data_IF_362468323619
#
_entry.id   IF_362468323619
#
_cell.length_a   1.000
_cell.length_b   1.000
_cell.length_c   1.000
_cell.angle_alpha   90.00
_cell.angle_beta   90.00
_cell.angle_gamma   90.00
#
_symmetry.space_group_name_H-M   'P 1'
#
loop_
_entity.id
_entity.type
_entity.pdbx_description
1 polymer ?
#
# COMPACT_ATOMS: atom_id res chain seq x y z
N UNK A 1 9.33 -9.41 29.57
CA UNK A 1 7.96 -9.96 29.46
C UNK A 1 6.95 -10.84 28.54
N UNK A 2 6.59 -11.83 29.72
CA UNK A 2 6.27 -12.97 29.23
C UNK A 2 4.96 -13.60 28.21
N UNK A 3 5.24 -14.40 27.79
CA UNK A 3 4.68 -15.16 26.47
C UNK A 3 2.88 -14.97 26.46
N UNK A 4 2.22 -14.63 27.69
CA UNK A 4 1.07 -14.55 28.43
C UNK A 4 0.14 -13.37 27.67
N UNK A 5 1.05 -12.05 27.40
CA UNK A 5 0.51 -11.08 26.19
C UNK A 5 0.30 -11.17 24.94
N UNK A 6 1.36 -11.71 24.50
CA UNK A 6 1.19 -12.57 23.28
C UNK A 6 -0.17 -13.57 23.06
N UNK A 7 -0.43 -14.61 23.75
CA UNK A 7 -1.35 -15.14 23.58
C UNK A 7 -2.57 -14.19 23.77
N UNK A 8 -2.72 -13.10 24.68
CA UNK A 8 -3.73 -12.35 24.43
C UNK A 8 -4.45 -11.97 23.45
N UNK A 9 -3.54 -11.04 22.49
CA UNK A 9 -3.71 -10.60 20.96
C UNK A 9 -3.92 -11.86 20.03
N UNK A 10 -3.35 -13.04 20.45
CA UNK A 10 -3.72 -14.33 19.42
C UNK A 10 -5.13 -14.91 19.70
N UNK A 11 -6.28 -14.54 20.20
CA UNK A 11 -7.14 -14.96 20.62
C UNK A 11 -8.42 -14.16 20.10
N UNK A 12 -8.48 -13.71 19.73
CA UNK A 12 -9.47 -12.26 19.03
C UNK A 12 -9.36 -12.22 17.79
N UNK A 13 -8.89 -13.17 16.67
CA UNK A 13 -9.06 -13.04 14.92
C UNK A 13 -10.20 -13.76 14.69
N UNK A 14 -11.06 -12.74 14.05
CA UNK A 14 -12.69 -13.24 14.01
C UNK A 14 -12.46 -14.15 12.96
N UNK A 15 -12.09 -14.70 12.15
CA UNK A 15 -12.22 -15.76 11.69
C UNK A 15 -11.75 -16.89 12.23
N UNK A 16 -11.59 -17.04 13.40
CA UNK A 16 -11.63 -18.39 14.36
C UNK A 16 -13.17 -18.28 15.16
N UNK A 17 -13.50 -17.52 15.56
CA UNK A 17 -14.92 -17.51 15.94
C UNK A 17 -16.27 -17.92 15.31
N UNK A 18 -16.23 -17.93 13.97
CA UNK A 18 -16.95 -18.12 13.11
C UNK A 18 -17.33 -19.24 12.49
N UNK A 19 -16.30 -19.98 12.79
CA UNK A 19 -16.07 -21.71 11.98
C UNK A 19 -15.95 -21.12 10.48
N UNK A 20 -15.51 -20.09 10.37
CA UNK A 20 -14.80 -19.38 9.17
C UNK A 20 -13.10 -20.42 8.83
N UNK A 21 -12.14 -20.78 9.84
CA UNK A 21 -11.15 -21.01 9.55
C UNK A 21 -11.58 -22.42 8.61
N UNK A 22 -12.04 -23.50 8.87
CA UNK A 22 -12.81 -24.55 8.31
C UNK A 22 -13.01 -24.97 7.08
N UNK A 23 -13.98 -23.41 6.50
CA UNK A 23 -14.65 -23.33 5.30
C UNK A 23 -13.59 -22.54 4.67
N UNK A 24 -13.09 -22.20 5.27
CA UNK A 24 -11.49 -21.28 4.21
C UNK A 24 -10.38 -22.47 3.94
N UNK A 25 -10.01 -23.19 4.82
CA UNK A 25 -8.92 -24.48 4.23
C UNK A 25 -10.10 -25.39 3.42
N UNK A 26 -10.90 -25.62 3.31
CA UNK A 26 -11.57 -26.55 2.59
C UNK A 26 -11.65 -26.06 1.45
N UNK A 27 -12.30 -24.34 1.09
CA UNK A 27 -12.23 -23.90 0.25
C UNK A 27 -10.84 -23.64 -0.90
N UNK A 28 -9.82 -23.11 0.02
CA UNK A 28 -8.63 -23.33 -0.02
C UNK A 28 -7.90 -24.71 -1.02
N UNK A 29 -8.12 -26.09 -0.16
CA UNK A 29 -7.85 -27.43 -0.69
C UNK A 29 -8.74 -27.59 -1.90
N UNK A 30 -10.23 -27.07 -2.39
CA UNK A 30 -10.49 -27.65 -3.39
C UNK A 30 -9.97 -26.72 -4.91
N UNK A 31 -9.69 -25.29 -4.43
CA UNK A 31 -8.65 -24.97 -5.54
C UNK A 31 -7.47 -24.79 -5.68
N UNK A 32 -7.20 -25.85 -4.75
CA UNK A 32 -5.35 -26.53 -4.82
C UNK A 32 -5.70 -27.67 -5.62
N UNK A 33 -6.83 -28.85 -5.53
CA UNK A 33 -7.53 -29.42 -6.38
C UNK A 33 -7.59 -29.44 -7.59
N UNK A 34 -8.24 -28.05 -8.07
CA UNK A 34 -8.46 -27.70 -9.72
C UNK A 34 -6.78 -27.46 -10.16
N UNK A 35 -5.93 -27.79 -9.57
CA UNK A 35 -4.45 -26.95 -10.44
C UNK A 35 -4.14 -28.23 -10.85
N UNK A 36 -3.70 -28.57 -12.90
CA UNK A 36 -3.29 -29.54 -13.26
C UNK A 36 -2.28 -30.54 -12.42
N UNK A 37 -2.43 -31.51 -12.57
CA UNK A 37 -1.66 -32.29 -11.31
C UNK A 37 -0.01 -32.20 -12.04
N UNK A 38 1.13 -32.19 -11.73
CA UNK A 38 2.58 -31.57 -12.26
C UNK A 38 3.12 -30.16 -12.29
N UNK A 39 1.94 -29.50 -12.29
CA UNK A 39 2.77 -28.36 -12.21
C UNK A 39 3.80 -28.16 -10.84
N UNK A 40 4.90 -27.41 -11.45
CA UNK A 40 5.56 -26.57 -10.38
C UNK A 40 5.22 -25.36 -9.97
N UNK A 41 4.38 -25.38 -8.57
CA UNK A 41 4.05 -23.74 -7.87
C UNK A 41 5.25 -23.42 -7.27
N UNK A 42 5.49 -22.23 -6.84
CA UNK A 42 6.73 -21.35 -6.51
C UNK A 42 6.09 -21.25 -4.89
N UNK A 43 6.29 -21.24 -3.94
CA UNK A 43 5.66 -20.91 -2.82
C UNK A 43 4.62 -19.90 -2.50
N UNK A 44 5.25 -18.81 -3.15
CA UNK A 44 4.59 -17.65 -3.78
C UNK A 44 3.15 -17.67 -4.43
N UNK A 45 3.15 -18.45 -5.44
CA UNK A 45 2.03 -18.81 -6.72
C UNK A 45 1.23 -20.03 -5.39
N UNK A 46 1.46 -20.95 -4.92
CA UNK A 46 0.88 -21.23 -3.87
C UNK A 46 -0.17 -20.54 -3.04
N UNK A 47 0.69 -19.73 -2.29
CA UNK A 47 0.45 -18.63 -1.28
C UNK A 47 -0.99 -17.80 -2.06
N UNK A 48 -0.61 -17.18 -3.28
CA UNK A 48 -1.63 -15.75 -4.40
C UNK A 48 -2.71 -17.59 -4.84
N UNK A 49 -2.10 -18.66 -5.00
CA UNK A 49 -3.78 -19.13 -5.51
C UNK A 49 -4.60 -19.64 -3.86
N UNK A 50 -3.99 -19.38 -2.96
CA UNK A 50 -4.52 -20.25 -1.20
C UNK A 50 -5.70 -18.64 -1.11
N UNK A 51 -5.28 -17.42 -1.49
CA UNK A 51 -5.45 -16.20 -1.49
C UNK A 51 -6.57 -15.60 -2.48
N UNK A 52 -6.68 -16.22 -3.72
CA UNK A 52 -7.44 -16.01 -4.65
C UNK A 52 -8.40 -17.27 -4.66
N UNK A 53 -8.21 -18.11 -3.96
CA UNK A 53 -9.54 -19.23 -3.71
C UNK A 53 -10.27 -18.71 -2.54
N UNK A 54 -9.71 -17.76 -1.78
CA UNK A 54 -10.79 -17.21 -0.57
C UNK A 54 -11.50 -15.59 -1.43
N UNK A 55 -11.26 -15.30 -2.37
CA UNK A 55 -11.56 -13.97 -3.21
C UNK A 55 -12.00 -13.99 -4.92
N UNK A 56 -13.31 -15.05 -4.82
CA UNK A 56 -14.02 -15.28 -5.91
C UNK A 56 -14.91 -13.48 -5.97
N UNK A 57 -14.65 -12.59 -5.58
CA UNK A 57 -15.26 -11.32 -6.05
C UNK A 57 -13.90 -10.22 -6.05
N UNK A 58 -12.32 -9.81 -5.28
CA UNK A 58 -11.58 -8.65 -5.34
C UNK A 58 -10.57 -9.50 -5.76
N UNK A 59 -9.70 -9.20 -7.30
CA UNK A 59 -8.72 -9.32 -7.99
C UNK A 59 -7.09 -9.14 -7.08
N UNK A 60 -7.33 -8.04 -6.20
CA UNK A 60 -6.02 -7.60 -6.41
C UNK A 60 -5.74 -7.72 -4.22
N UNK A 61 -6.46 -8.18 -4.01
CA UNK A 61 -5.59 -8.43 -2.72
C UNK A 61 -4.46 -9.94 -2.49
N UNK A 62 -3.47 -9.94 -1.53
CA UNK A 62 -2.63 -10.94 -1.33
C UNK A 62 -2.47 -11.03 -0.30
N UNK A 63 -2.62 -11.95 0.66
CA UNK A 63 -1.58 -12.54 2.35
C UNK A 63 0.13 -12.68 1.57
N UNK A 64 0.82 -11.74 2.41
CA UNK A 64 1.95 -12.47 2.93
C UNK A 64 2.51 -13.29 3.34
N UNK A 65 3.56 -13.85 3.54
CA UNK A 65 4.09 -14.79 3.90
C UNK A 65 4.00 -14.65 5.45
N UNK A 66 5.02 -13.49 5.67
CA UNK A 66 4.38 -13.39 7.32
C UNK A 66 3.20 -13.40 8.04
N UNK A 67 2.12 -12.91 7.38
CA UNK A 67 1.01 -13.07 7.65
C UNK A 67 -0.06 -14.22 7.76
N UNK A 68 0.50 -15.16 7.20
CA UNK A 68 0.40 -16.78 6.94
C UNK A 68 0.41 -17.31 8.14
N UNK A 69 2.44 -17.01 8.51
CA UNK A 69 2.60 -17.73 9.55
C UNK A 69 1.89 -17.55 10.96
N UNK A 70 1.18 -16.42 11.20
CA UNK A 70 -0.04 -16.49 11.89
C UNK A 70 -0.72 -17.20 12.21
N UNK A 71 -1.17 -18.01 11.26
CA UNK A 71 -1.90 -19.25 11.22
C UNK A 71 -1.91 -20.72 11.21
N UNK A 72 -1.52 -21.04 12.35
CA UNK A 72 -0.26 -22.36 12.71
C UNK A 72 -1.10 -23.71 11.83
N UNK A 73 -2.61 -23.09 11.99
CA UNK A 73 -3.24 -25.03 11.50
C UNK A 73 -3.27 -24.80 9.59
N UNK A 74 -3.27 -23.34 8.98
CA UNK A 74 -3.11 -23.01 7.90
C UNK A 74 -1.82 -23.25 7.04
N UNK A 75 -0.30 -22.56 8.18
CA UNK A 75 0.94 -23.15 8.12
C UNK A 75 1.06 -24.60 7.81
N UNK A 76 0.40 -25.36 8.80
CA UNK A 76 0.86 -26.72 8.62
C UNK A 76 -0.23 -27.95 7.74
N UNK A 77 -1.02 -26.92 6.72
CA UNK A 77 -1.86 -27.94 6.41
C UNK A 77 -1.24 -27.11 5.07
N UNK A 78 -0.91 -25.96 4.66
CA UNK A 78 0.04 -25.66 3.76
C UNK A 78 1.09 -26.25 3.52
N UNK A 79 1.94 -26.40 4.25
CA UNK A 79 3.50 -26.83 4.47
C UNK A 79 3.13 -28.71 4.60
N UNK A 80 2.34 -28.90 4.79
CA UNK A 80 2.00 -30.87 4.65
C UNK A 80 1.88 -31.01 3.39
N UNK A 81 1.16 -30.21 2.54
CA UNK A 81 0.59 -30.95 1.17
C UNK A 81 1.79 -29.79 0.03
N UNK A 82 2.42 -29.44 0.65
CA UNK A 82 3.74 -28.48 -0.18
C UNK A 82 5.02 -29.56 -0.17
N UNK A 83 5.16 -29.98 0.73
CA UNK A 83 5.27 -31.32 0.98
C UNK A 83 5.90 -32.41 -0.26
N UNK A 84 4.19 -32.59 -0.48
CA UNK A 84 4.47 -33.96 -1.97
C UNK A 84 4.53 -33.03 -3.24
N UNK A 85 5.02 -31.91 -3.27
CA UNK A 85 5.08 -30.95 -5.03
C UNK A 85 6.83 -31.01 -4.54
N UNK A 86 7.33 -31.98 -4.59
CA UNK A 86 8.98 -31.71 -4.71
C UNK A 86 9.35 -31.37 -6.21
N UNK A 87 9.21 -31.00 -6.60
CA UNK A 87 10.29 -30.57 -7.52
C UNK A 87 10.35 -28.64 -8.21
N UNK A 88 10.20 -28.09 -7.19
CA UNK A 88 10.42 -26.46 -7.09
C UNK A 88 11.98 -26.47 -7.72
N UNK A 89 11.55 -26.16 -9.36
CA UNK A 89 12.78 -25.61 -9.62
C UNK A 89 12.53 -23.83 -9.51
N UNK A 90 13.35 -23.20 -9.38
CA UNK A 90 13.71 -21.89 -9.46
C UNK A 90 13.63 -21.19 -10.63
N UNK A 91 12.65 -21.06 -11.20
CA UNK A 91 12.66 -20.31 -12.65
C UNK A 91 13.90 -19.03 -12.48
N UNK A 92 14.58 -19.19 -13.47
CA UNK A 92 15.79 -17.73 -13.66
C UNK A 92 15.27 -16.40 -13.67
N UNK A 93 15.38 -15.71 -12.32
CA UNK A 93 14.86 -14.55 -12.14
C UNK A 93 14.78 -13.91 -13.47
N UNK A 94 13.19 -13.55 -13.88
CA UNK A 94 13.48 -12.63 -15.10
C UNK A 94 14.11 -10.65 -14.12
N UNK A 95 14.49 -10.41 -14.91
CA UNK A 95 14.87 -9.07 -14.52
C UNK A 95 13.69 -7.97 -14.95
N UNK A 96 13.72 -7.61 -13.31
CA UNK A 96 12.19 -6.79 -12.95
C UNK A 96 12.42 -5.79 -14.37
N UNK A 97 10.82 -5.52 -15.37
CA UNK A 97 10.81 -4.38 -16.15
C UNK A 97 11.41 -2.50 -15.58
N UNK A 98 11.98 -2.05 -16.26
CA UNK A 98 12.19 -1.41 -16.19
C UNK A 98 11.37 -0.07 -15.15
N UNK A 99 11.73 0.70 -14.32
CA UNK A 99 10.96 1.89 -14.06
C UNK A 99 10.54 2.63 -14.85
N UNK A 100 9.64 3.42 -14.47
CA UNK A 100 8.72 4.59 -15.69
C UNK A 100 10.08 5.93 -14.57
N UNK A 101 10.63 6.34 -16.16
CA UNK A 101 11.53 7.66 -15.50
C UNK A 101 11.11 8.89 -14.98
N UNK A 102 11.78 9.04 -14.21
CA UNK A 102 11.45 10.52 -13.75
C UNK A 102 11.15 11.73 -14.82
N UNK A 103 9.68 12.24 -15.04
CA UNK A 103 9.04 12.89 -15.78
C UNK A 103 10.27 14.23 -15.79
N UNK A 104 10.67 14.52 -17.24
CA UNK A 104 11.04 16.05 -17.53
C UNK A 104 10.42 17.18 -17.35
N UNK A 105 10.87 18.05 -15.96
CA UNK A 105 10.10 19.47 -15.87
C UNK A 105 9.74 20.19 -17.52
N UNK A 106 8.35 20.56 -17.41
CA UNK A 106 7.77 21.32 -18.16
C UNK A 106 7.95 22.78 -17.91
N UNK A 107 8.02 23.29 -16.94
CA UNK A 107 8.13 24.58 -16.50
C UNK A 107 9.26 24.44 -15.51
N UNK A 108 9.57 25.99 -14.84
CA UNK A 108 10.87 25.67 -13.92
C UNK A 108 9.91 25.57 -12.63
N UNK A 109 10.32 25.08 -11.85
CA UNK A 109 9.58 24.62 -10.23
C UNK A 109 9.30 25.85 -9.80
N UNK A 110 8.39 25.66 -8.93
CA UNK A 110 7.97 27.24 -8.35
C UNK A 110 8.23 27.24 -6.57
N UNK A 111 8.45 28.27 -6.31
CA UNK A 111 9.15 28.67 -5.13
C UNK A 111 8.22 27.66 -3.72
N UNK A 112 9.06 27.06 -3.34
CA UNK A 112 8.88 26.37 -2.42
C UNK A 112 7.55 26.84 -1.10
N UNK A 113 6.54 25.89 -0.93
CA UNK A 113 5.58 26.11 -0.13
C UNK A 113 5.69 26.66 1.31
N UNK A 114 5.54 27.55 1.92
CA UNK A 114 5.58 27.60 3.09
C UNK A 114 4.80 27.06 3.82
N UNK A 115 5.26 26.40 5.04
CA UNK A 115 4.37 25.40 6.14
C UNK A 115 3.09 25.85 6.47
N UNK A 116 3.12 26.90 6.65
CA UNK A 116 1.53 27.85 7.23
C UNK A 116 0.88 27.42 5.91
N UNK A 117 1.10 27.59 5.06
CA UNK A 117 -0.04 27.08 3.75
C UNK A 117 -0.25 26.02 3.56
N UNK A 118 0.51 25.02 3.85
CA UNK A 118 0.26 23.46 3.53
C UNK A 118 -0.56 23.44 4.96
N UNK A 119 -0.29 23.41 6.00
CA UNK A 119 -1.35 23.49 7.04
C UNK A 119 -2.81 24.08 7.06
N UNK A 120 -2.95 25.21 6.44
CA UNK A 120 -3.80 25.75 6.18
C UNK A 120 -4.34 25.54 5.17
N UNK A 121 -4.28 24.87 4.18
CA UNK A 121 -4.77 23.63 3.36
C UNK A 121 -5.47 22.35 4.23
N UNK A 122 -4.57 21.38 4.83
CA UNK A 122 -4.86 20.57 5.57
C UNK A 122 -5.73 20.61 6.27
N UNK A 123 -6.03 21.55 7.54
CA UNK A 123 -7.16 22.10 8.27
C UNK A 123 -7.97 22.61 7.82
N UNK A 124 -8.58 22.86 6.61
CA UNK A 124 -9.09 23.01 5.88
C UNK A 124 -10.05 22.06 5.27
N UNK A 125 -9.23 21.25 4.77
CA UNK A 125 -9.69 19.95 4.04
C UNK A 125 -9.93 18.63 4.90
N UNK A 126 -9.53 18.77 6.07
CA UNK A 126 -9.66 17.61 7.40
C UNK A 126 -10.76 18.23 8.53
N UNK A 127 -12.06 18.09 7.79
CA UNK A 127 -13.34 18.34 8.05
C UNK A 127 -14.01 17.46 9.22
N UNK A 128 -15.07 17.92 9.84
CA UNK A 128 -15.26 16.90 10.48
C UNK A 128 -16.08 15.62 10.09
N UNK A 129 -16.59 15.61 8.72
CA UNK A 129 -16.77 14.43 8.24
C UNK A 129 -15.60 13.68 7.30
N UNK A 130 -14.48 14.41 7.19
CA UNK A 130 -13.32 13.79 7.22
C UNK A 130 -12.86 13.31 7.74
N UNK A 131 -12.87 13.52 9.02
CA UNK A 131 -12.43 12.55 10.53
C UNK A 131 -13.08 11.23 10.66
N UNK A 132 -14.12 11.57 10.44
CA UNK A 132 -15.78 10.49 10.79
C UNK A 132 -15.03 9.87 9.53
N UNK A 133 -14.70 9.74 8.36
CA UNK A 133 -14.62 8.72 7.48
C UNK A 133 -12.99 8.26 7.53
N UNK A 134 -12.41 8.84 8.14
CA UNK A 134 -11.33 8.22 8.22
C UNK A 134 -11.21 7.29 9.23
N UNK A 135 -12.06 7.12 10.77
CA UNK A 135 -12.14 6.62 11.89
C UNK A 135 -13.48 5.22 11.03
N UNK A 136 -13.98 5.53 10.21
CA UNK A 136 -14.98 4.54 10.06
C UNK A 136 -14.45 3.89 8.44
N UNK A 137 -14.31 4.85 7.71
CA UNK A 137 -13.98 3.63 6.14
C UNK A 137 -12.42 3.60 6.53
N UNK A 138 -11.03 4.26 7.13
CA UNK A 138 -9.99 3.81 7.25
C UNK A 138 -9.45 4.30 6.50
N UNK A 139 -9.61 5.96 5.71
CA UNK A 139 -8.57 6.42 4.76
C UNK A 139 -9.78 7.42 4.20
N UNK A 140 -9.15 8.78 3.77
CA UNK A 140 -9.65 9.83 3.49
C UNK A 140 -8.74 10.78 2.57
N UNK A 141 -8.89 11.06 1.37
CA UNK A 141 -7.91 12.13 0.28
C UNK A 141 -8.57 13.18 1.50
N UNK A 142 -7.27 14.31 1.84
CA UNK A 142 -6.91 15.69 1.45
C UNK A 142 -6.50 16.11 0.31
N UNK A 143 -7.63 17.11 -0.10
CA UNK A 143 -7.01 17.99 -1.49
C UNK A 143 -5.98 18.35 -1.45
N UNK A 144 -5.14 18.74 -2.29
CA UNK A 144 -4.15 20.25 -2.97
C UNK A 144 -3.55 20.34 -1.37
N UNK A 145 -2.81 19.26 -0.72
CA UNK A 145 -1.27 19.30 0.11
C UNK A 145 -0.61 20.24 -0.01
N UNK A 146 0.02 19.56 -1.42
CA UNK A 146 0.23 20.39 -2.52
C UNK A 146 -0.32 21.21 -3.51
N UNK A 147 -0.37 22.25 -3.97
CA UNK A 147 -0.37 22.63 -5.76
C UNK A 147 0.13 21.18 -6.40
N UNK A 148 -0.61 21.34 -7.91
CA UNK A 148 0.10 20.85 -8.73
C UNK A 148 1.19 20.68 -9.51
N UNK A 149 1.77 22.25 -9.47
CA UNK A 149 2.90 22.93 -9.70
C UNK A 149 3.84 22.66 -8.73
N UNK A 150 3.69 22.40 -7.60
CA UNK A 150 4.31 22.26 -6.23
C UNK A 150 4.75 20.87 -6.11
N UNK A 151 3.88 19.76 -6.61
CA UNK A 151 4.57 18.39 -6.54
C UNK A 151 4.99 18.02 -7.92
N UNK A 152 5.06 18.75 -9.02
CA UNK A 152 5.65 18.67 -10.41
C UNK A 152 7.73 19.28 -9.53
N UNK A 153 7.12 20.20 -8.84
CA UNK A 153 8.56 20.62 -8.65
C UNK A 153 9.08 19.82 -7.42
N UNK A 154 8.70 18.63 -6.45
CA UNK A 154 9.21 17.92 -5.62
C UNK A 154 9.60 17.06 -6.43
N UNK A 155 8.89 16.60 -7.85
CA UNK A 155 9.01 15.14 -8.65
C UNK A 155 10.29 15.43 -9.24
N UNK A 156 10.57 16.75 -9.79
CA UNK A 156 11.78 17.08 -10.82
C UNK A 156 12.63 16.98 -9.35
N UNK A 157 12.66 17.73 -8.19
CA UNK A 157 14.21 17.83 -7.41
C UNK A 157 14.57 16.38 -7.05
N UNK A 158 13.50 15.50 -6.73
CA UNK A 158 13.41 13.89 -6.83
C UNK A 158 14.57 13.03 -7.49
N UNK A 159 14.04 13.81 -8.86
CA UNK A 159 14.84 13.08 -10.31
C UNK A 159 16.63 13.61 -10.24
N UNK A 160 16.73 14.85 -9.72
CA UNK A 160 17.71 15.60 -9.79
C UNK A 160 19.06 15.59 -8.80
N UNK A 161 18.40 15.30 -7.73
CA UNK A 161 18.95 14.95 -6.52
C UNK A 161 19.35 13.18 -6.53
N UNK A 162 20.62 12.89 -5.97
CA UNK A 162 20.79 11.75 -5.50
C UNK A 162 20.07 11.44 -4.20
N UNK A 163 19.02 12.25 -4.11
CA UNK A 163 17.61 12.16 -3.04
C UNK A 163 17.55 10.36 -2.93
N UNK A 164 17.23 9.32 -3.83
CA UNK A 164 16.58 8.64 -4.18
C UNK A 164 17.21 6.83 -3.99
N UNK A 165 17.39 6.63 -3.05
CA UNK A 165 18.50 5.17 -3.18
C UNK A 165 17.63 4.08 -4.18
N UNK A 166 18.19 2.52 -3.96
CA UNK A 166 18.12 1.63 -5.13
C UNK A 166 16.34 1.37 -4.82
N UNK A 167 16.16 1.12 -6.22
CA UNK A 167 14.96 0.58 -6.36
C UNK A 167 14.50 -0.75 -4.83
N UNK A 168 13.56 -1.23 -4.23
CA UNK A 168 13.41 -2.34 -4.50
C UNK A 168 12.26 -2.66 -4.78
N UNK A 169 12.32 -3.64 -6.36
CA UNK A 169 10.87 -3.86 -6.55
C UNK A 169 10.09 -4.48 -6.10
N UNK A 170 8.35 -4.33 -6.39
CA UNK A 170 7.11 -5.35 -6.10
C UNK A 170 7.34 -6.68 -6.93
N UNK A 171 7.29 -7.40 -6.25
CA UNK A 171 7.03 -9.39 -6.67
C UNK A 171 6.06 -9.98 -6.25
N UNK A 172 5.35 -10.41 -7.05
CA UNK A 172 3.92 -11.24 -7.37
C UNK A 172 4.63 -12.40 -6.38
N UNK A 173 5.59 -12.59 -6.21
CA UNK A 173 6.39 -13.78 -5.08
C UNK A 173 6.54 -13.62 -3.76
N UNK A 174 6.19 -12.47 -3.06
CA UNK A 174 6.34 -12.13 -2.05
C UNK A 174 5.07 -11.47 -1.70
N UNK A 175 3.80 -11.22 -2.53
CA UNK A 175 2.54 -11.44 -2.10
C UNK A 175 2.20 -9.32 -2.10
N UNK A 176 3.19 -8.93 -2.45
CA UNK A 176 3.34 -7.26 -2.45
C UNK A 176 2.84 -6.70 -3.49
N UNK A 177 3.17 -6.65 -4.85
CA UNK A 177 2.49 -6.44 -5.69
C UNK A 177 3.78 -7.07 -6.74
N UNK A 178 3.34 -5.94 -8.32
CA UNK A 178 4.11 -6.11 -9.20
C UNK A 178 4.14 -4.77 -10.46
N UNK A 179 5.26 -4.91 -11.09
CA UNK A 179 5.28 -3.46 -12.03
C UNK A 179 5.43 -2.26 -11.31
N UNK A 180 6.03 -2.26 -10.10
CA UNK A 180 6.46 -1.04 -9.59
C UNK A 180 7.65 -1.74 -8.52
N UNK A 181 7.96 -0.49 -8.16
CA UNK A 181 9.08 -0.56 -6.85
C UNK A 181 8.94 0.38 -5.97
N UNK A 182 9.43 0.31 -4.82
CA UNK A 182 9.65 1.40 -4.07
C UNK A 182 11.24 2.41 -3.52
N UNK A 183 11.24 3.19 -3.15
CA UNK A 183 13.02 4.00 -3.10
C UNK A 183 12.73 4.43 -1.39
N UNK A 184 13.58 4.06 -0.97
CA UNK A 184 13.81 5.12 0.68
C UNK A 184 14.91 6.39 -0.14
N UNK A 185 14.24 7.11 0.42
CA UNK A 185 15.03 8.59 0.22
C UNK A 185 15.97 8.79 1.38
N UNK A 186 17.07 9.23 0.31
CA UNK A 186 18.46 9.53 1.19
C UNK A 186 18.64 10.96 1.70
N UNK A 187 17.82 11.57 1.17
CA UNK A 187 17.49 12.94 1.41
C UNK A 187 16.07 13.45 1.08
N UNK A 188 16.28 14.15 1.94
CA UNK A 188 14.28 14.83 2.38
C UNK A 188 14.47 16.02 1.83
N UNK A 189 13.66 16.17 0.26
CA UNK A 189 13.94 17.71 0.04
C UNK A 189 12.83 18.57 0.92
N UNK A 190 12.95 19.52 1.29
CA UNK A 190 12.41 21.05 1.97
C UNK A 190 10.81 20.85 1.83
N UNK A 191 10.38 20.76 1.23
CA UNK A 191 8.83 20.37 0.12
C UNK A 191 8.23 19.47 0.90
N UNK A 192 8.84 18.24 0.89
CA UNK A 192 8.31 17.00 1.17
C UNK A 192 8.82 17.28 2.82
N UNK A 193 9.60 17.46 3.15
CA UNK A 193 9.84 17.55 4.60
C UNK A 193 8.72 18.89 5.50
N UNK A 194 8.55 19.88 4.46
CA UNK A 194 6.85 21.06 5.38
C UNK A 194 5.85 20.49 4.88
N UNK A 195 5.59 19.40 4.06
CA UNK A 195 4.29 18.53 4.05
C UNK A 195 4.36 17.74 5.03
N UNK A 196 5.04 16.46 5.85
CA UNK A 196 5.69 15.75 6.55
C UNK A 196 5.13 15.89 8.21
N UNK A 197 5.96 17.62 8.05
CA UNK A 197 5.37 18.26 9.09
C UNK A 197 4.30 18.64 9.75
N UNK A 198 3.74 19.50 8.36
CA UNK A 198 2.10 19.69 8.23
C UNK A 198 1.20 19.22 8.47
N UNK A 199 1.33 18.20 7.60
CA UNK A 199 0.22 16.84 7.77
C UNK A 199 0.33 16.05 9.50
N UNK A 200 1.41 15.98 10.19
CA UNK A 200 1.74 15.24 11.38
C UNK A 200 1.12 16.29 12.09
N UNK A 201 0.84 17.53 12.01
CA UNK A 201 0.63 18.23 12.95
C UNK A 201 -0.78 18.69 12.77
N UNK A 202 -1.39 19.04 11.95
CA UNK A 202 -3.09 18.84 11.54
C UNK A 202 -3.19 17.49 11.97
N UNK A 203 -3.11 16.58 11.89
CA UNK A 203 -3.50 15.16 12.21
C UNK A 203 -3.38 15.00 13.56
N UNK A 204 -2.42 15.35 14.16
CA UNK A 204 -2.19 15.01 16.02
C UNK A 204 -3.32 16.00 16.30
N UNK A 205 -3.57 17.44 15.72
CA UNK A 205 -4.34 18.39 16.72
C UNK A 205 -6.02 17.43 16.57
N UNK A 206 -6.31 16.72 15.42
CA UNK A 206 -7.06 16.04 15.68
C UNK A 206 -7.36 14.52 16.20
N UNK A 207 -6.38 14.37 17.47
CA UNK A 207 -6.22 12.92 17.35
C UNK A 207 -5.96 12.01 16.66
N UNK A 208 -5.36 11.66 15.65
CA UNK A 208 -5.13 10.79 14.70
C UNK A 208 -3.38 10.43 15.13
N UNK A 209 -2.65 9.18 15.53
CA UNK A 209 -1.71 9.10 15.97
C UNK A 209 -0.97 8.56 14.35
N UNK A 210 0.61 9.47 14.14
CA UNK A 210 1.27 9.48 13.02
C UNK A 210 2.66 9.69 13.66
N UNK A 211 3.67 9.36 12.47
CA UNK A 211 5.37 8.97 12.36
C UNK A 211 5.63 10.61 12.25
N UNK A 212 5.57 11.66 12.02
CA UNK A 212 6.27 12.55 11.72
C UNK A 212 7.63 12.65 11.12
N UNK A 213 8.53 12.15 11.86
CA UNK A 213 9.95 12.06 11.63
C UNK A 213 9.93 10.16 11.46
N UNK A 214 9.83 10.01 10.10
CA UNK A 214 9.70 8.63 9.53
C UNK A 214 10.89 8.56 8.40
N UNK A 215 10.51 6.85 7.57
CA UNK A 215 11.33 6.75 6.70
C UNK A 215 9.93 7.51 5.19
N UNK A 216 10.59 8.76 4.41
CA UNK A 216 9.90 8.58 3.22
C UNK A 216 10.19 7.41 2.19
N UNK A 217 9.08 6.98 1.36
CA UNK A 217 9.22 5.97 0.53
C UNK A 217 8.82 6.85 -1.20
N UNK A 218 9.56 6.85 -1.93
CA UNK A 218 9.12 7.09 -3.12
C UNK A 218 8.54 5.60 -3.74
N UNK A 219 6.86 5.72 -4.30
CA UNK A 219 6.95 4.60 -4.74
C UNK A 219 6.72 4.87 -6.29
N UNK A 220 6.84 4.15 -7.24
CA UNK A 220 7.10 4.50 -8.56
C UNK A 220 6.38 2.74 -9.30
N UNK A 221 4.99 3.42 -10.35
CA UNK A 221 4.66 2.11 -10.96
C UNK A 221 4.26 3.08 -11.99
N UNK A 222 4.62 1.66 -13.30
CA UNK A 222 4.48 2.35 -14.92
C UNK A 222 2.76 1.55 -14.89
N UNK A 223 2.37 1.40 -16.21
CA UNK A 223 1.06 0.70 -16.83
C UNK A 223 0.87 -1.01 -16.14
N UNK A 224 0.19 -1.24 -16.07
CA UNK A 224 -0.20 -2.86 -15.25
C UNK A 224 0.53 -2.43 -13.87
N UNK A 225 1.16 -1.67 -13.12
CA UNK A 225 1.79 -1.83 -11.86
C UNK A 225 0.92 -1.88 -10.58
N UNK A 226 0.34 -2.52 -9.79
CA UNK A 226 -0.44 -2.70 -8.65
C UNK A 226 0.60 -3.24 -7.25
N UNK A 227 0.18 -2.48 -6.08
CA UNK A 227 0.18 -2.94 -4.66
C UNK A 227 -0.99 -3.97 -4.03
N UNK A 228 -0.43 -5.14 -3.80
CA UNK A 228 -1.87 -5.83 -2.94
C UNK A 228 -1.81 -5.69 -1.67
N UNK A 229 -2.96 -5.67 -0.92
CA UNK A 229 -3.64 -5.44 0.11
C UNK A 229 -2.34 -5.98 1.03
N UNK A 230 -1.84 -5.13 2.17
CA UNK A 230 -1.16 -5.70 3.13
C UNK A 230 -0.99 -4.70 4.25
N UNK A 231 -0.33 -5.02 5.35
CA UNK A 231 -0.37 -4.02 6.31
C UNK A 231 1.37 -3.27 6.59
N UNK A 232 1.45 -2.39 7.09
CA UNK A 232 2.81 -1.82 7.23
C UNK A 232 3.02 -2.06 8.94
N UNK A 233 3.91 -2.75 9.22
CA UNK A 233 3.78 -3.10 10.14
C UNK A 233 5.17 -2.31 11.45
N UNK A 234 4.77 -0.44 11.07
CA UNK A 234 6.27 0.56 11.58
C UNK A 234 5.03 0.96 12.88
N UNK A 235 4.35 0.31 13.44
CA UNK A 235 3.83 0.69 14.63
C UNK A 235 3.03 1.80 15.11
N UNK A 236 2.49 2.62 14.04
CA UNK A 236 1.55 3.76 14.03
C UNK A 236 0.46 3.07 13.49
N UNK A 237 -0.48 3.76 13.76
CA UNK A 237 -1.86 3.88 12.94
C UNK A 237 -2.59 4.24 11.79
N UNK A 238 -1.80 5.49 11.72
CA UNK A 238 -2.08 5.84 10.50
C UNK A 238 -0.67 6.21 9.44
N UNK A 239 -0.70 6.44 8.09
CA UNK A 239 -0.11 6.41 7.13
C UNK A 239 -0.64 7.48 5.85
N UNK A 240 -0.01 7.71 5.02
CA UNK A 240 0.01 8.70 4.26
C UNK A 240 0.34 8.85 2.56
N UNK A 241 0.03 8.88 1.72
CA UNK A 241 0.33 8.77 0.28
C UNK A 241 0.16 10.19 -0.12
N UNK A 242 1.28 10.89 -0.53
CA UNK A 242 1.46 12.05 -1.16
C UNK A 242 1.12 11.77 -2.55
N UNK A 243 0.63 12.23 -3.58
CA UNK A 243 0.41 11.79 -4.65
C UNK A 243 1.27 13.02 -5.50
N UNK A 244 1.91 12.57 -6.72
CA UNK A 244 2.99 13.51 -7.52
C UNK A 244 2.60 13.00 -8.79
N UNK A 245 2.19 12.38 -9.79
CA UNK A 245 1.19 12.12 -10.79
C UNK A 245 -0.20 12.58 -10.51
N UNK A 246 -0.37 13.49 -12.26
CA UNK A 246 -1.64 13.95 -12.33
C UNK A 246 -2.32 12.80 -12.87
N UNK A 247 -3.42 12.63 -11.60
CA UNK A 247 -4.45 11.55 -12.44
C UNK A 247 -5.49 11.75 -13.57
N UNK A 248 -5.96 10.92 -14.45
CA UNK A 248 -6.40 11.32 -15.67
C UNK A 248 -5.42 11.20 -16.95
N UNK A 249 -4.34 12.27 -16.51
CA UNK A 249 -3.49 12.84 -17.20
C UNK A 249 -2.21 11.65 -17.36
N UNK A 250 -1.67 11.32 -16.39
CA UNK A 250 -0.67 10.93 -16.04
C UNK A 250 -0.76 8.99 -16.03
N UNK A 251 -1.59 8.70 -15.53
CA UNK A 251 -2.30 7.16 -15.39
C UNK A 251 -3.94 7.39 -15.14
N UNK A 252 -4.55 6.34 -15.39
CA UNK A 252 -6.03 6.06 -14.92
C UNK A 252 -5.73 4.97 -13.72
N UNK A 253 -7.29 4.39 -13.20
CA UNK A 253 -7.20 3.61 -12.06
C UNK A 253 -5.75 3.83 -11.16
N UNK A 254 -5.17 2.72 -10.29
CA UNK A 254 -4.08 3.19 -9.42
C UNK A 254 -4.45 3.86 -8.11
N UNK A 255 -5.68 3.64 -7.98
CA UNK A 255 -6.57 4.70 -6.59
C UNK A 255 -5.71 3.44 -5.31
N UNK A 256 -5.10 4.63 -4.25
CA UNK A 256 -4.59 3.62 -3.26
C UNK A 256 -6.30 3.20 -2.26
N UNK A 257 -5.83 2.19 -1.80
CA UNK A 257 -7.47 1.90 -1.06
C UNK A 257 -7.47 0.91 0.24
N UNK A 258 -8.46 1.50 0.95
CA UNK A 258 -8.34 0.07 2.28
C UNK A 258 -9.29 -0.68 1.96
N UNK A 259 -9.30 -1.56 2.96
CA UNK A 259 -10.40 -3.23 2.92
C UNK A 259 -10.56 -3.51 4.35
N UNK A 260 -11.57 -3.76 4.81
CA UNK A 260 -11.61 -4.27 5.90
C UNK A 260 -11.76 -5.82 5.91
N UNK A 261 -10.95 -6.76 6.34
CA UNK A 261 -10.81 -7.96 5.91
C UNK A 261 -12.18 -8.96 6.65
N UNK A 262 -12.76 -8.48 7.43
CA UNK A 262 -14.37 -9.09 7.70
C UNK A 262 -15.69 -8.42 6.99
N UNK A 263 -15.31 -7.61 6.55
CA UNK A 263 -16.55 -7.06 5.83
C UNK A 263 -16.48 -7.20 3.94
N UNK A 264 -15.52 -7.06 3.93
CA UNK A 264 -14.79 -7.31 2.80
C UNK A 264 -14.91 -6.48 1.78
N UNK A 265 -15.25 -4.75 2.69
CA UNK A 265 -15.47 -3.75 1.84
C UNK A 265 -14.18 -2.93 1.64
N UNK A 266 -14.20 -2.78 0.23
CA UNK A 266 -13.08 -1.40 -0.04
C UNK A 266 -13.58 -0.22 -0.03
N UNK A 267 -12.64 0.49 0.41
CA UNK A 267 -13.22 2.21 0.59
C UNK A 267 -11.51 2.65 -0.41
N UNK A 268 -11.93 3.26 -1.63
CA UNK A 268 -11.14 3.44 -2.53
C UNK A 268 -10.91 5.06 -2.51
N UNK A 269 -9.71 5.24 -2.22
CA UNK A 269 -9.18 7.18 -2.14
C UNK A 269 -8.88 7.78 -3.17
N UNK A 270 -9.50 8.08 -3.99
CA UNK A 270 -9.37 8.95 -5.33
C UNK A 270 -9.13 10.32 -5.63
N UNK A 271 -7.83 10.35 -5.78
CA UNK A 271 -7.20 11.40 -6.04
C UNK A 271 -7.58 12.70 -7.26
N UNK A 272 -7.88 13.56 -6.81
CA UNK A 272 -8.63 14.47 -7.67
C UNK A 272 -7.51 15.55 -8.36
N UNK A 273 -5.85 15.73 -8.19
CA UNK A 273 -4.71 15.87 -8.47
C UNK A 273 -3.56 15.84 -7.75
N UNK A 274 -2.78 16.02 -8.80
CA UNK A 274 -1.15 16.06 -8.12
C UNK A 274 -1.08 16.86 -6.84
N UNK A 275 -0.35 16.61 -5.82
CA UNK A 275 -0.33 17.18 -4.64
C UNK A 275 -1.46 16.54 -3.58
N UNK A 276 -2.66 15.78 -3.93
CA UNK A 276 -3.55 15.46 -2.77
C UNK A 276 -2.72 14.67 -2.02
N UNK A 277 -3.40 14.06 -0.85
CA UNK A 277 -2.80 13.62 0.44
C UNK A 277 -3.18 12.73 0.78
N UNK A 278 -3.44 11.17 0.22
CA UNK A 278 -4.69 10.08 1.16
C UNK A 278 -3.88 10.07 2.56
N UNK A 279 -5.06 9.70 3.30
CA UNK A 279 -4.50 9.43 4.61
C UNK A 279 -5.31 8.31 5.04
N UNK A 280 -4.67 7.41 5.30
CA UNK A 280 -5.66 5.78 5.90
C UNK A 280 -5.09 4.94 6.81
N UNK A 281 -5.57 4.27 7.49
CA UNK A 281 -5.01 2.98 8.63
C UNK A 281 -4.09 2.13 7.88
N UNK A 282 -3.01 1.97 8.58
CA UNK A 282 -1.98 1.24 8.26
C UNK A 282 -2.06 0.15 9.04
N UNK A 283 -2.61 -0.18 10.44
CA UNK A 283 -2.70 -1.40 11.80
C UNK A 283 -4.48 -1.25 11.57
N UNK A 284 -5.02 -2.13 12.80
CA UNK A 284 -6.04 -2.79 13.75
C UNK A 284 -5.86 -1.45 14.31
N UNK A 285 -4.66 -0.80 15.29
CA UNK A 285 -4.67 0.33 16.05
C UNK A 285 -5.39 1.57 15.75
N UNK A 286 -5.91 2.14 14.22
CA UNK A 286 -6.12 2.90 13.75
C UNK A 286 -7.61 3.04 14.02
N UNK A 287 -8.65 2.05 13.89
CA UNK A 287 -9.94 1.65 13.60
C UNK A 287 -10.78 0.71 14.74
N UNK A 288 -9.84 -0.45 15.21
CA UNK A 288 -10.70 -1.42 16.12
C UNK A 288 -10.51 -2.41 14.79
N UNK A 289 -10.62 -2.12 13.22
CA UNK A 289 -11.24 -3.08 12.18
C UNK A 289 -9.43 -3.74 11.87
N UNK A 290 -9.67 -5.24 11.14
CA UNK A 290 -8.67 -5.58 10.53
C UNK A 290 -8.48 -4.48 8.94
N UNK A 291 -7.58 -3.52 8.96
CA UNK A 291 -7.68 -3.42 7.63
C UNK A 291 -6.60 -3.33 7.37
N UNK A 292 -6.43 -3.33 5.67
CA UNK A 292 -5.15 -3.40 5.08
C UNK A 292 -5.10 -2.73 4.01
N UNK A 293 -3.86 -1.94 3.61
CA UNK A 293 -4.08 -1.21 2.18
C UNK A 293 -3.52 -2.05 1.03
N UNK A 294 -3.59 -1.04 0.31
CA UNK A 294 -2.82 -1.72 -1.34
C UNK A 294 -3.64 -0.16 -2.66
N UNK A 295 -2.91 -0.63 -3.48
CA UNK A 295 -3.03 0.35 -4.67
C UNK A 295 -3.73 -0.39 -5.62
N UNK A 296 -4.55 -0.07 -6.53
CA UNK A 296 -5.49 -0.72 -7.68
C UNK A 296 -4.42 -0.44 -9.25
N UNK A 297 -4.62 -1.66 -10.11
CA UNK A 297 -3.91 -1.77 -10.89
C UNK A 297 -3.59 0.29 -11.65
N UNK A 298 -2.50 0.17 -12.07
CA UNK A 298 -2.35 1.68 -13.05
C UNK A 298 -2.46 1.27 -14.54
N UNK A 299 -3.43 2.14 -14.75
CA UNK A 299 -4.07 1.93 -16.58
C UNK A 299 -3.66 3.08 -17.13
N UNK A 300 -3.46 3.29 -18.16
CA UNK A 300 -2.97 4.23 -19.38
C UNK A 300 -4.01 5.23 -19.14
N UNK A 301 -3.58 6.68 -18.88
CA UNK A 301 -3.54 8.04 -18.61
C UNK A 301 -3.79 8.81 -20.03
N UNK A 302 -4.19 9.78 -20.16
CA UNK A 302 -4.08 10.71 -21.26
C UNK A 302 -2.61 11.49 -22.18
N UNK A 303 -2.08 11.01 -21.03
CA UNK A 303 -0.36 11.45 -22.00
C UNK A 303 0.31 9.91 -22.06
N UNK A 304 1.35 10.57 -23.05
CA UNK A 304 2.10 9.49 -24.17
C UNK A 304 2.49 8.62 -22.76
N UNK A 305 3.02 8.87 -21.81
CA UNK A 305 4.06 8.08 -20.50
C UNK A 305 3.03 7.88 -19.72
N UNK A 306 2.98 6.74 -19.46
CA UNK A 306 1.55 6.34 -18.09
C UNK A 306 2.97 6.23 -16.92
N UNK A 307 2.54 6.98 -15.81
CA UNK A 307 3.46 6.98 -14.29
C UNK A 307 2.29 7.41 -13.59
N UNK A 308 2.62 6.88 -12.29
CA UNK A 308 1.89 6.92 -11.33
C UNK A 308 3.25 6.96 -10.48
N UNK A 309 3.49 8.09 -9.78
CA UNK A 309 4.61 8.66 -8.84
C UNK A 309 3.99 8.88 -7.31
N UNK A 310 4.27 8.67 -5.98
CA UNK A 310 3.88 8.70 -5.20
C UNK A 310 4.87 8.93 -3.64
N UNK A 311 4.86 9.63 -2.71
CA UNK A 311 5.54 9.38 -1.89
C UNK A 311 4.32 8.72 -0.55
N UNK A 312 5.07 7.68 -0.08
CA UNK A 312 4.53 7.18 1.31
C UNK A 312 5.24 7.87 2.62
N UNK A 313 4.32 8.47 3.14
CA UNK A 313 4.67 9.36 4.39
C UNK A 313 4.80 8.21 6.38
N UNK A 314 5.10 8.16 6.48
CA UNK A 314 4.69 7.61 8.53
C UNK A 314 5.26 6.25 8.68
N UNK A 315 6.45 5.90 7.54
CA UNK A 315 7.03 4.87 7.36
C UNK A 315 7.77 4.37 8.39
#
# INVERSE_FOLDING_TARGET
MGKRALRKAAGAHPLKKEGGVEAHIAAAARALERLPRGQTLSTARFCRQLVLAQQMQLPDFSVGMSQLLRWPRLAKAAVGEAVWMRRVVPAAPTPPPPLPPFPKPREAPPPLPAVDAIVSRLQAALTAEACAALREAGGVVLPRALLPEEAAGLLHALGEEGAVGRPTHLRESQGNGRLGAYHQLLRTPPALAAVAEGAASVLAARGFEVKARGKHLLLRYGEGGVNYAHQDHTGFPYQCALMLSTPGSDFTGGDTYTIDACSRRATELRYASAGDLAVFASSEQATGKHLYHGMRRVERGSAAECHRFAIGLFQ
#
